data_IF_928394160268
#
_entry.id   IF_928394160268
#
_cell.length_a   1.000
_cell.length_b   1.000
_cell.length_c   1.000
_cell.angle_alpha   90.00
_cell.angle_beta   90.00
_cell.angle_gamma   90.00
#
_symmetry.space_group_name_H-M   'P 1'
#
loop_
_entity.id
_entity.type
_entity.pdbx_description
1 polymer ?
#
# COMPACT_ATOMS: atom_id res chain seq x y z
N UNK A 1 -6.95 -8.43 -15.93
CA UNK A 1 -6.35 -7.68 -15.64
C UNK A 1 -6.40 -7.68 -14.51
N UNK A 2 -4.69 -8.07 -14.21
CA UNK A 2 -4.34 -7.85 -12.72
C UNK A 2 -4.47 -6.89 -11.57
N UNK A 3 -5.03 -6.62 -10.46
CA UNK A 3 -5.67 -6.06 -9.70
C UNK A 3 -4.30 -5.78 -8.52
N UNK A 4 -3.51 -4.94 -8.16
CA UNK A 4 -2.53 -4.30 -7.65
C UNK A 4 -2.76 -3.50 -6.09
N UNK A 5 -2.80 -4.32 -5.29
CA UNK A 5 -3.15 -3.17 -4.05
C UNK A 5 -1.73 -2.82 -3.39
N UNK A 6 -1.54 -1.81 -2.24
CA UNK A 6 -0.88 -0.94 -1.75
C UNK A 6 -0.94 -1.58 0.01
N UNK A 7 -0.75 -2.27 0.88
CA UNK A 7 -0.61 -1.74 2.22
C UNK A 7 0.15 -0.99 2.63
N UNK A 8 -0.53 0.38 3.36
CA UNK A 8 0.85 1.43 3.99
C UNK A 8 0.56 1.44 5.21
N UNK A 9 1.15 1.39 6.34
CA UNK A 9 0.68 1.47 7.74
C UNK A 9 1.59 2.44 8.07
N UNK A 10 1.49 3.67 8.06
CA UNK A 10 2.74 5.11 8.22
C UNK A 10 2.12 5.61 9.74
N UNK A 11 3.34 6.68 9.68
CA UNK A 11 2.98 7.22 10.82
C UNK A 11 2.52 8.92 11.06
N UNK A 12 2.39 9.17 11.43
CA UNK A 12 1.81 10.63 11.17
C UNK A 12 2.87 11.82 10.32
N UNK A 13 4.00 11.39 10.80
CA UNK A 13 4.98 11.78 9.37
C UNK A 13 5.01 11.34 8.37
N UNK A 14 4.62 10.30 8.11
CA UNK A 14 4.29 9.57 6.44
C UNK A 14 5.78 8.33 6.71
N UNK A 15 5.68 8.10 7.65
CA UNK A 15 7.61 7.23 7.81
C UNK A 15 7.06 5.76 7.77
N UNK A 16 7.34 5.20 6.78
CA UNK A 16 7.19 3.29 6.67
C UNK A 16 8.20 2.78 7.78
N UNK A 17 7.11 1.86 8.08
CA UNK A 17 8.27 0.90 9.33
C UNK A 17 9.00 -0.04 8.66
N UNK A 18 10.34 0.31 9.19
CA UNK A 18 11.45 -0.86 8.78
C UNK A 18 11.92 -1.85 8.60
N UNK A 19 10.47 -2.95 9.00
CA UNK A 19 10.19 -4.20 8.89
C UNK A 19 8.83 -4.15 9.28
N UNK A 20 8.65 -5.47 8.43
CA UNK A 20 6.97 -6.01 9.19
C UNK A 20 6.58 -6.02 10.60
N UNK A 21 7.54 -6.60 11.20
CA UNK A 21 7.36 -6.58 12.52
C UNK A 21 7.08 -5.15 13.11
N UNK A 22 7.84 -4.48 13.05
CA UNK A 22 7.83 -3.10 13.11
C UNK A 22 6.15 -2.41 12.94
N UNK A 23 5.78 -2.44 11.99
CA UNK A 23 4.71 -2.23 11.84
C UNK A 23 3.24 -3.04 12.86
N UNK A 24 3.61 -4.31 12.83
CA UNK A 24 3.01 -4.79 13.85
C UNK A 24 2.95 -4.72 15.42
N UNK A 25 4.06 -3.80 15.46
CA UNK A 25 4.09 -3.19 17.08
C UNK A 25 2.99 -2.16 17.30
N UNK A 26 2.72 -1.55 16.13
CA UNK A 26 1.52 -0.67 15.78
C UNK A 26 0.50 -1.15 15.91
N UNK A 27 0.36 -2.17 15.24
CA UNK A 27 -1.34 -2.69 14.61
C UNK A 27 -1.68 -4.17 15.21
N UNK A 28 -1.85 -4.64 16.10
CA UNK A 28 -2.59 -6.05 15.95
C UNK A 28 -3.39 -6.73 14.71
N UNK A 29 -2.57 -7.36 13.53
CA UNK A 29 -3.24 -7.52 12.34
C UNK A 29 -4.93 -8.12 12.43
N UNK A 30 -5.05 -9.03 13.62
CA UNK A 30 -6.34 -9.38 13.57
C UNK A 30 -7.66 -8.45 14.12
N UNK A 31 -6.89 -7.26 15.01
CA UNK A 31 -7.93 -6.08 15.56
C UNK A 31 -7.74 -4.90 14.19
N UNK A 32 -7.45 -5.15 13.19
CA UNK A 32 -7.88 -3.60 12.30
C UNK A 32 -8.08 -4.08 10.53
N UNK A 33 -8.72 -5.45 10.89
CA UNK A 33 -9.14 -6.14 9.43
C UNK A 33 -7.68 -5.77 8.42
N UNK A 34 -6.37 -5.90 8.74
CA UNK A 34 -5.35 -6.40 7.88
C UNK A 34 -4.67 -8.07 7.62
N UNK A 35 -5.44 -9.05 8.34
CA UNK A 35 -5.56 -10.10 7.97
C UNK A 35 -6.12 -10.46 6.85
N UNK A 36 -7.89 -9.57 7.11
CA UNK A 36 -8.92 -10.06 5.99
C UNK A 36 -7.86 -9.18 5.23
N UNK A 37 -7.19 -8.74 4.39
CA UNK A 37 -6.76 -8.11 3.35
C UNK A 37 -5.62 -8.95 2.62
N UNK A 38 -4.71 -10.13 3.30
CA UNK A 38 -3.77 -10.59 3.15
C UNK A 38 -4.71 -11.91 2.37
N UNK A 39 -5.74 -12.68 3.38
CA UNK A 39 -6.56 -13.65 2.93
C UNK A 39 -7.55 -13.27 1.66
N UNK A 40 -7.68 -11.96 1.36
CA UNK A 40 -8.82 -11.88 -0.13
C UNK A 40 -7.28 -11.99 -1.04
N UNK A 41 -6.40 -11.71 -0.83
CA UNK A 41 -5.49 -11.64 -2.27
C UNK A 41 -5.15 -13.04 -2.70
N UNK A 42 -5.09 -12.88 -4.21
CA UNK A 42 -4.63 -14.71 -4.82
C UNK A 42 -3.01 -14.25 -4.09
N UNK A 43 -2.40 -13.32 -4.03
CA UNK A 43 -0.64 -13.42 -3.65
C UNK A 43 0.05 -12.41 -3.18
N UNK A 44 0.70 -12.44 -2.24
CA UNK A 44 1.78 -11.10 -2.06
C UNK A 44 2.69 -10.96 -3.11
N UNK A 45 2.37 -9.73 -3.49
CA UNK A 45 3.64 -8.88 -4.22
C UNK A 45 5.13 -9.12 -3.71
N UNK A 46 6.22 -9.41 -4.28
CA UNK A 46 7.70 -9.20 -3.65
C UNK A 46 8.21 -8.55 -4.32
N UNK A 47 9.91 -7.47 -4.30
CA UNK A 47 10.36 -7.25 -4.97
C UNK A 47 10.71 -8.13 -6.14
N UNK A 48 10.86 -8.96 -6.09
CA UNK A 48 11.29 -10.00 -6.95
C UNK A 48 10.47 -10.35 -8.05
N UNK A 49 9.33 -10.06 -8.12
CA UNK A 49 8.43 -10.38 -9.04
C UNK A 49 8.51 -9.11 -10.11
N UNK A 50 9.07 -9.66 -11.56
CA UNK A 50 9.05 -9.11 -12.58
C UNK A 50 7.96 -8.14 -12.87
N UNK A 51 7.71 -6.71 -12.74
CA UNK A 51 7.08 -6.06 -13.33
C UNK A 51 6.33 -6.23 -14.58
N UNK A 52 6.81 -7.05 -15.41
CA UNK A 52 6.64 -7.58 -16.89
C UNK A 52 5.09 -8.39 -17.14
N UNK A 53 5.50 -8.86 -16.00
CA UNK A 53 4.42 -10.09 -15.88
C UNK A 53 3.23 -9.31 -15.31
N UNK A 54 3.13 -8.19 -14.64
CA UNK A 54 1.96 -7.99 -13.95
C UNK A 54 1.20 -7.27 -15.62
N UNK A 55 1.89 -6.37 -16.14
CA UNK A 55 1.11 -6.10 -17.36
C UNK A 55 1.19 -7.39 -18.24
N UNK A 56 1.43 -8.44 -18.01
CA UNK A 56 1.26 -9.29 -19.45
C UNK A 56 -0.41 -10.25 -18.65
N UNK A 57 -0.30 -10.21 -17.42
CA UNK A 57 -1.09 -11.01 -16.89
C UNK A 57 -2.48 -10.60 -16.84
N UNK A 58 -3.52 -11.74 -17.78
CA UNK A 58 -4.23 -11.12 -18.63
C UNK A 58 -5.54 -12.44 -17.09
N UNK A 59 -5.05 -12.59 -16.30
CA UNK A 59 -6.03 -13.08 -15.07
C UNK A 59 -6.78 -11.69 -14.36
N UNK A 60 -7.58 -12.43 -13.60
CA UNK A 60 -8.15 -11.42 -12.79
C UNK A 60 -7.67 -11.73 -11.08
N UNK A 61 -6.40 -11.69 -11.39
CA UNK A 61 -5.66 -12.26 -9.95
C UNK A 61 -5.47 -11.09 -9.10
N UNK A 62 -5.53 -11.12 -8.15
CA UNK A 62 -5.49 -10.04 -6.99
C UNK A 62 -4.03 -9.95 -6.33
N UNK A 63 -3.32 -8.90 -6.54
CA UNK A 63 -2.03 -9.01 -5.89
C UNK A 63 -1.83 -7.85 -4.94
N UNK A 64 -1.25 -8.30 -3.47
CA UNK A 64 -1.28 -7.40 -2.30
C UNK A 64 0.52 -6.72 -1.96
N UNK A 65 0.66 -5.88 -1.83
CA UNK A 65 2.23 -5.64 -1.03
C UNK A 65 2.04 -4.76 -0.37
N UNK A 66 2.65 -4.97 0.54
CA UNK A 66 2.83 -4.05 1.92
C UNK A 66 3.90 -3.52 1.88
N UNK A 67 3.67 -2.10 2.52
CA UNK A 67 4.93 -1.17 2.21
C UNK A 67 6.12 -0.76 3.18
N UNK A 68 6.89 -1.41 3.12
CA UNK A 68 8.65 -1.08 4.11
C UNK A 68 9.29 -0.54 3.54
N UNK A 69 10.69 -0.64 4.44
CA UNK A 69 11.83 -0.52 3.28
C UNK A 69 12.19 -1.00 2.70
N UNK A 70 12.24 -2.49 2.68
CA UNK A 70 12.53 -3.11 1.70
C UNK A 70 11.66 -3.38 -0.06
N UNK A 71 10.45 -2.83 0.34
CA UNK A 71 9.27 -3.10 -0.69
C UNK A 71 8.93 -1.64 -1.34
N UNK A 72 9.53 -0.52 -0.45
CA UNK A 72 9.44 0.93 -1.18
C UNK A 72 9.69 1.35 -2.32
N UNK A 73 10.91 0.68 -2.78
CA UNK A 73 11.32 0.96 -4.01
C UNK A 73 10.78 0.24 -5.17
N UNK A 74 10.49 -1.02 -4.97
CA UNK A 74 9.38 -1.49 -6.10
C UNK A 74 8.03 -0.44 -6.28
N UNK A 75 7.23 -0.37 -4.76
CA UNK A 75 6.19 0.66 -4.88
C UNK A 75 6.61 1.54 -5.94
N UNK A 76 7.37 2.34 -6.14
CA UNK A 76 7.12 3.49 -6.40
C UNK A 76 7.62 3.29 -8.03
N UNK A 77 8.53 2.12 -8.38
CA UNK A 77 8.47 1.45 -9.28
C UNK A 77 7.06 1.19 -10.42
N UNK A 78 6.10 0.69 -9.09
CA UNK A 78 5.20 0.54 -10.35
C UNK A 78 4.10 1.61 -9.86
N UNK A 79 4.12 2.87 -9.30
CA UNK A 79 4.06 3.35 -9.03
C UNK A 79 3.84 4.90 -10.21
N UNK A 80 5.36 4.54 -10.91
CA UNK A 80 5.95 5.04 -12.42
C UNK A 80 5.29 4.24 -13.69
N UNK A 81 4.94 3.20 -13.21
CA UNK A 81 4.51 2.47 -14.20
C UNK A 81 2.73 2.31 -14.24
N UNK A 82 2.63 3.18 -13.68
CA UNK A 82 0.89 2.74 -13.23
C UNK A 82 0.24 1.92 -13.21
N UNK A 83 0.65 0.70 -12.86
CA UNK A 83 0.33 -1.10 -12.16
C UNK A 83 -0.21 -0.68 -10.79
N UNK A 84 -0.50 0.72 -9.81
CA UNK A 84 -1.04 -0.08 -9.00
C UNK A 84 -2.52 0.50 -8.92
N UNK A 85 -3.17 -0.26 -8.75
CA UNK A 85 -4.95 0.02 -8.65
C UNK A 85 -5.71 0.57 -7.34
N UNK A 86 -4.81 0.39 -5.84
CA UNK A 86 -5.96 0.73 -4.80
C UNK A 86 -4.49 0.66 -3.60
N UNK A 87 -5.06 2.08 -3.07
CA UNK A 87 -3.94 2.10 -1.67
C UNK A 87 -4.79 2.06 -0.63
N UNK A 88 -4.17 1.23 0.42
CA UNK A 88 -4.77 0.72 1.64
C UNK A 88 -4.38 1.90 3.15
N UNK A 89 -4.17 2.82 3.27
CA UNK A 89 -3.39 3.78 4.04
C UNK A 89 -3.83 3.41 5.20
N UNK A 90 -3.15 2.83 6.26
CA UNK A 90 -3.29 2.94 7.54
C UNK A 90 -2.70 4.30 8.88
N UNK A 91 -2.69 5.41 9.38
CA UNK A 91 -2.00 6.52 9.71
C UNK A 91 -2.28 5.91 10.98
N UNK A 92 -0.89 5.67 11.90
CA UNK A 92 -1.18 5.35 13.12
C UNK A 92 -0.93 7.16 13.96
N UNK A 93 -1.13 6.90 15.61
CA UNK A 93 -1.17 8.49 15.84
C UNK A 93 0.55 8.61 16.55
N UNK A 94 1.64 8.34 15.76
CA UNK A 94 3.00 9.08 16.70
C UNK A 94 3.96 9.53 15.42
N UNK A 95 4.54 10.03 15.84
CA UNK A 95 5.31 10.60 15.00
C UNK A 95 6.81 9.92 15.04
N UNK A 96 7.15 9.53 13.91
CA UNK A 96 8.53 8.66 14.00
C UNK A 96 10.02 9.38 14.08
N UNK A 97 9.63 10.18 13.83
CA UNK A 97 10.95 11.36 14.06
C UNK A 97 11.80 11.49 12.72
N UNK A 98 12.75 10.16 12.30
CA UNK A 98 13.10 9.88 11.51
C UNK A 98 13.36 8.63 10.99
N UNK A 99 13.45 8.48 9.35
CA UNK A 99 12.68 7.20 8.29
C UNK A 99 12.93 7.68 7.02
N UNK A 100 12.05 6.44 6.52
CA UNK A 100 11.87 6.53 5.35
C UNK A 100 10.15 7.18 4.60
N UNK A 101 10.29 7.99 3.77
CA UNK A 101 9.01 8.23 3.09
C UNK A 101 8.56 6.93 2.00
N UNK A 102 7.45 6.75 1.92
CA UNK A 102 6.94 5.50 0.84
C UNK A 102 7.16 6.37 -0.49
N UNK A 103 6.18 7.85 -0.45
CA UNK A 103 6.27 8.27 -1.94
C UNK A 103 7.76 8.82 -2.14
N UNK A 104 8.35 8.64 -3.25
CA UNK A 104 9.18 9.61 -3.75
C UNK A 104 9.29 10.33 -4.34
N UNK A 105 10.50 11.27 -5.45
CA UNK A 105 10.10 12.72 -5.70
C UNK A 105 10.06 11.87 -7.21
N UNK A 106 9.53 12.69 -7.99
CA UNK A 106 9.63 12.61 -9.92
C UNK A 106 8.87 11.13 -10.19
N UNK A 107 7.31 10.98 -9.44
CA UNK A 107 6.39 10.66 -9.44
C UNK A 107 4.94 10.96 -10.78
N UNK A 108 5.05 10.16 -11.50
CA UNK A 108 3.72 10.91 -12.37
C UNK A 108 2.66 11.31 -11.30
N UNK A 109 2.06 12.28 -12.03
CA UNK A 109 1.05 12.91 -11.40
C UNK A 109 -0.73 11.73 -11.34
N UNK A 110 -1.04 11.41 -10.68
CA UNK A 110 -2.28 11.03 -10.37
C UNK A 110 -3.56 11.14 -10.07
N UNK A 111 -4.52 10.83 -10.05
CA UNK A 111 -5.81 11.04 -9.57
C UNK A 111 -6.27 9.62 -8.82
N UNK A 112 -6.78 10.00 -7.00
CA UNK A 112 -7.29 9.19 -6.59
C UNK A 112 -8.71 9.40 -5.94
N UNK A 113 -9.37 8.10 -5.77
CA UNK A 113 -10.87 8.25 -5.90
C UNK A 113 -10.59 7.49 -4.17
N UNK A 114 -11.32 8.47 -3.19
CA UNK A 114 -11.73 8.16 -1.70
C UNK A 114 -12.39 7.14 -2.07
N UNK A 115 -12.80 5.63 -1.71
CA UNK A 115 -13.74 4.74 -1.80
C UNK A 115 -13.95 4.27 -0.35
N UNK A 116 -13.31 4.63 0.90
CA UNK A 116 -13.43 3.75 1.84
C UNK A 116 -12.76 4.92 3.06
N UNK A 117 -13.23 4.71 4.29
CA UNK A 117 -12.51 6.00 5.40
C UNK A 117 -13.38 4.72 6.88
N UNK A 118 -12.26 4.54 7.83
CA UNK A 118 -12.70 3.85 8.29
C UNK A 118 -11.71 4.43 10.31
N UNK A 119 -11.93 4.94 10.86
CA UNK A 119 -11.83 5.02 12.20
C UNK A 119 -11.99 3.88 13.38
N UNK A 120 -10.69 3.28 13.68
CA UNK A 120 -10.17 2.21 14.94
C UNK A 120 -9.82 3.22 16.12
N UNK A 121 -10.28 2.50 17.30
CA UNK A 121 -10.11 2.73 18.58
C UNK A 121 -8.13 2.73 18.80
N UNK A 122 -8.21 3.79 19.52
CA UNK A 122 -6.49 4.05 19.30
C UNK A 122 -6.40 4.89 18.67
N UNK A 123 -6.87 5.69 17.79
CA UNK A 123 -6.77 6.87 17.13
C UNK A 123 -6.02 6.47 15.71
N UNK A 124 -6.48 5.29 15.17
CA UNK A 124 -5.76 4.94 13.60
C UNK A 124 -7.28 4.96 12.73
N UNK A 125 -6.55 5.23 11.83
CA UNK A 125 -7.75 5.71 10.74
C UNK A 125 -6.74 4.95 9.60
N UNK A 126 -8.01 4.22 8.89
CA UNK A 126 -7.76 3.88 7.64
C UNK A 126 -8.70 4.23 6.45
N UNK A 127 -7.76 4.19 5.21
CA UNK A 127 -8.37 5.11 4.04
C UNK A 127 -7.86 4.30 3.09
N UNK A 128 -8.46 3.76 2.32
CA UNK A 128 -8.35 3.28 1.06
C UNK A 128 -9.15 4.24 -0.24
N UNK A 129 -7.97 4.28 -1.31
CA UNK A 129 -8.02 4.88 -2.53
C UNK A 129 -8.30 4.04 -3.35
N UNK A 130 -8.93 4.41 -4.53
CA UNK A 130 -8.74 3.28 -6.30
C UNK A 130 -8.31 4.81 -6.88
N UNK A 131 -7.34 3.98 -7.71
CA UNK A 131 -7.03 4.68 -9.00
C UNK A 131 -7.80 5.35 -9.96
N UNK A 132 -7.78 6.95 -10.70
CA UNK A 132 -8.97 7.19 -11.19
C UNK A 132 -8.47 7.00 -12.44
N UNK A 133 -8.87 6.15 -13.16
CA UNK A 133 -8.67 6.34 -14.78
C UNK A 133 -9.25 7.81 -15.24
N UNK A 134 -8.26 8.64 -16.10
CA UNK A 134 -8.80 9.95 -16.44
C UNK A 134 -9.25 9.55 -17.86
N UNK A 135 -10.28 9.87 -18.03
CA UNK A 135 -10.85 9.74 -19.92
C UNK A 135 -10.73 10.81 -20.57
N UNK A 136 -10.27 11.14 -21.20
CA UNK A 136 -10.10 12.49 -22.12
C UNK A 136 -11.12 11.71 -23.31
#
# INVERSE_FOLDING_TARGET
>A
MAKVQVLAILSLDGCLPEKKEDACCALRPGSYDIDKLFDAADYELTPAYPTSRLTENKSDSHFLIEATHDTSDYINGLLRLQLIDEIIHYIVPFIAGTGRYLFKTNLPFSHWSLVEKKEYNGGILRIVYHKKHIQE
#
